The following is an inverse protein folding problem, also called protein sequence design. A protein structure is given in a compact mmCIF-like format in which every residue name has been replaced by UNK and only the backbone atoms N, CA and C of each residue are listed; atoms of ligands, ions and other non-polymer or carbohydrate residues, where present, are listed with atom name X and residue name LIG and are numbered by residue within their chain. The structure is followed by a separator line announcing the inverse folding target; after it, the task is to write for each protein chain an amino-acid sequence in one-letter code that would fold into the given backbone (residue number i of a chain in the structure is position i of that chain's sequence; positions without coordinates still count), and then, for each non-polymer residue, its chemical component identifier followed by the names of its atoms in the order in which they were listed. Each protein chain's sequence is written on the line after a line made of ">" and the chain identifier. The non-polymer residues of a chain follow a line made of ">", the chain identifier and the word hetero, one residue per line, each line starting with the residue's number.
data_IF_013702717990
#
_entry.id   IF_013702717990
#
_cell.length_a   1.000
_cell.length_b   1.000
_cell.length_c   1.000
_cell.angle_alpha   90.00
_cell.angle_beta   90.00
_cell.angle_gamma   90.00
#
_symmetry.space_group_name_H-M   'P 1'
#
loop_
_entity.id
_entity.type
_entity.pdbx_description
1 polymer ?
#
# COMPACT_ATOMS: atom_id res chain seq x y z
N UNK A 1 14.34 10.86 -20.55
CA UNK A 1 13.16 10.52 -20.81
C UNK A 1 13.28 9.04 -19.80
N UNK A 2 13.23 9.50 -18.25
CA UNK A 2 13.70 8.72 -17.12
C UNK A 2 11.99 7.67 -17.24
N UNK A 3 12.04 6.64 -17.30
CA UNK A 3 10.74 5.92 -16.68
C UNK A 3 10.65 6.27 -15.45
N UNK A 4 8.99 6.99 -15.07
CA UNK A 4 8.77 7.02 -13.73
C UNK A 4 8.01 5.72 -13.43
N UNK A 5 8.54 5.19 -12.44
CA UNK A 5 7.77 3.65 -11.71
C UNK A 5 6.91 3.77 -10.87
N UNK A 6 5.76 3.01 -11.10
CA UNK A 6 4.90 3.26 -10.26
C UNK A 6 4.50 1.30 -10.00
N UNK A 7 4.83 0.97 -8.85
CA UNK A 7 4.82 -0.44 -8.34
C UNK A 7 3.39 -0.52 -7.35
N UNK A 8 2.72 -2.01 -8.10
CA UNK A 8 1.41 -2.36 -7.59
C UNK A 8 1.97 -3.13 -6.20
N UNK A 9 2.29 -2.74 -4.89
CA UNK A 9 1.85 -3.48 -3.81
C UNK A 9 0.76 -4.81 -3.90
N UNK A 10 1.44 -5.93 -3.81
CA UNK A 10 0.53 -7.61 -3.78
C UNK A 10 0.84 -8.45 -3.53
N UNK A 11 2.27 -8.02 -2.46
CA UNK A 11 3.09 -9.17 -1.75
C UNK A 11 2.13 -10.21 -0.60
N UNK A 12 1.29 -9.29 0.09
CA UNK A 12 0.75 -10.34 1.13
C UNK A 12 1.59 -9.99 2.14
N UNK A 13 2.52 -9.19 2.08
CA UNK A 13 3.95 -8.50 3.46
C UNK A 13 3.25 -7.23 3.29
N UNK A 14 3.41 -6.72 5.11
CA UNK A 14 3.16 -5.69 5.82
C UNK A 14 4.29 -5.13 5.54
N UNK A 15 4.39 -3.49 5.29
CA UNK A 15 5.55 -2.76 6.26
C UNK A 15 5.72 -2.30 7.59
N UNK A 16 4.43 -2.14 7.96
CA UNK A 16 4.33 -1.53 9.34
C UNK A 16 4.15 -2.36 9.96
N UNK A 17 3.81 -2.49 11.35
CA UNK A 17 3.07 -3.72 12.38
C UNK A 17 2.27 -3.25 12.86
N UNK A 18 1.69 -2.11 12.37
CA UNK A 18 0.36 -1.65 12.34
C UNK A 18 -0.79 -1.80 11.26
N UNK A 19 -0.13 -2.00 10.27
CA UNK A 19 -0.72 -2.76 8.83
C UNK A 19 -1.25 -4.28 9.34
N UNK A 20 -1.50 -4.70 10.18
CA UNK A 20 -1.96 -5.98 10.72
C UNK A 20 -2.44 -6.09 12.41
N UNK A 21 -3.39 -6.19 12.27
CA UNK A 21 -4.76 -6.62 13.68
C UNK A 21 -3.56 -7.76 14.37
N UNK A 22 -3.04 -7.68 15.38
CA UNK A 22 -2.37 -8.50 16.26
C UNK A 22 -1.01 -9.18 15.85
N UNK A 23 -0.58 -7.96 14.88
CA UNK A 23 0.79 -8.33 14.31
C UNK A 23 1.89 -8.92 15.93
N UNK A 24 2.31 -9.94 14.83
CA UNK A 24 3.68 -10.72 15.81
C UNK A 24 4.95 -9.46 15.47
N UNK A 25 5.74 -9.80 16.20
CA UNK A 25 7.20 -9.04 16.23
C UNK A 25 7.77 -9.25 14.49
N UNK A 26 8.38 -7.78 14.24
CA UNK A 26 8.95 -7.56 12.95
C UNK A 26 9.53 -9.38 12.57
N UNK A 27 9.05 -9.84 11.27
CA UNK A 27 9.24 -10.71 10.72
C UNK A 27 10.54 -10.20 9.58
N UNK A 28 11.22 -11.33 8.94
CA UNK A 28 12.42 -11.52 8.30
C UNK A 28 11.76 -11.10 6.51
N UNK A 29 10.54 -11.39 6.20
CA UNK A 29 9.87 -11.06 5.23
C UNK A 29 10.11 -9.22 5.27
N UNK A 30 9.20 -8.95 6.42
CA UNK A 30 9.22 -7.25 5.95
C UNK A 30 10.36 -6.82 6.32
N UNK A 31 11.69 -7.51 6.94
CA UNK A 31 13.01 -6.27 6.77
C UNK A 31 13.20 -6.26 5.36
N UNK A 32 13.17 -7.81 4.74
CA UNK A 32 13.56 -7.97 2.97
C UNK A 32 12.82 -7.14 2.22
N UNK A 33 11.33 -6.74 2.91
CA UNK A 33 10.51 -6.25 1.82
C UNK A 33 11.09 -4.49 2.00
N UNK A 34 11.08 -4.06 3.43
CA UNK A 34 11.57 -2.45 3.69
C UNK A 34 12.90 -2.54 2.82
N UNK A 35 14.21 -3.01 2.76
CA UNK A 35 15.28 -3.37 2.32
C UNK A 35 14.54 -3.34 0.52
N UNK A 36 14.06 -3.81 0.18
CA UNK A 36 13.87 -3.26 -1.17
C UNK A 36 12.74 -2.00 -1.80
N UNK A 37 12.11 -1.62 -0.63
CA UNK A 37 11.50 -0.07 -0.67
C UNK A 37 12.92 1.00 -0.59
N UNK A 38 13.84 0.72 0.01
CA UNK A 38 14.63 1.30 0.33
C UNK A 38 15.63 1.40 -0.78
N UNK A 39 16.26 0.61 -1.27
CA UNK A 39 16.85 0.43 -1.90
C UNK A 39 16.53 1.54 -3.80
N UNK A 40 15.14 0.93 -3.87
CA UNK A 40 14.37 1.39 -4.95
C UNK A 40 13.70 3.33 -4.89
N UNK A 41 14.08 3.41 -3.83
CA UNK A 41 13.78 4.54 -3.60
C UNK A 41 12.15 5.05 -3.50
N UNK A 42 11.29 3.87 -3.13
CA UNK A 42 10.24 3.83 -2.97
C UNK A 42 9.24 4.44 -1.84
N UNK A 43 8.30 5.13 -1.93
CA UNK A 43 7.34 6.17 -0.92
C UNK A 43 6.17 5.09 -0.97
N UNK A 44 5.86 4.44 0.14
CA UNK A 44 4.76 4.31 0.82
C UNK A 44 3.55 5.47 0.66
N UNK A 45 2.72 5.97 -0.02
CA UNK A 45 2.11 6.35 -0.32
C UNK A 45 0.58 6.07 0.73
N UNK A 46 0.12 7.36 1.85
CA UNK A 46 -0.76 6.89 2.40
C UNK A 46 -2.56 7.02 1.85
N UNK A 47 -2.95 5.84 2.29
CA UNK A 47 -4.85 5.47 2.44
C UNK A 47 -5.22 6.71 2.98
N UNK A 48 -6.37 7.20 1.87
CA UNK A 48 -7.42 8.32 2.39
C UNK A 48 -8.39 8.28 3.18
N UNK A 49 -8.75 6.81 3.19
CA UNK A 49 -10.07 6.64 4.00
C UNK A 49 -10.24 4.83 4.66
N UNK A 50 -9.56 4.01 4.93
CA UNK A 50 -9.26 2.91 5.34
C UNK A 50 -7.60 2.64 5.39
N UNK A 51 -7.40 2.16 6.80
CA UNK A 51 -6.42 1.44 6.91
C UNK A 51 -5.91 0.67 6.46
N UNK A 52 -7.02 -0.77 6.25
CA UNK A 52 -7.11 -1.90 5.71
C UNK A 52 -7.15 -1.96 4.25
N UNK A 53 -6.99 -2.75 3.45
CA UNK A 53 -6.97 -3.38 2.45
C UNK A 53 -7.45 -5.03 2.26
N UNK A 54 -7.04 -5.48 3.33
CA UNK A 54 -7.68 -6.79 3.44
C UNK A 54 -8.55 -7.75 4.79
N UNK A 55 -8.93 -8.41 4.47
CA UNK A 55 -10.01 -8.97 5.98
C UNK A 55 -10.72 -10.00 5.96
N UNK A 56 -10.82 -11.01 6.45
CA UNK A 56 -10.88 -12.52 6.43
C UNK A 56 -12.41 -12.72 6.52
N UNK A 57 -12.77 -13.49 6.24
CA UNK A 57 -13.96 -13.94 5.37
C UNK A 57 -14.74 -14.35 6.68
N UNK A 58 -14.36 -15.21 7.59
CA UNK A 58 -14.89 -16.24 8.21
C UNK A 58 -14.75 -14.99 10.01
N UNK A 59 -13.84 -14.31 10.27
CA UNK A 59 -13.81 -12.90 11.08
C UNK A 59 -13.48 -11.66 10.67
N UNK A 60 -13.92 -10.76 11.21
CA UNK A 60 -13.64 -9.64 10.95
C UNK A 60 -12.64 -9.02 11.52
N UNK A 61 -12.24 -9.71 12.70
CA UNK A 61 -11.05 -9.69 14.02
C UNK A 61 -9.47 -9.75 13.04
N UNK A 62 -9.64 -10.68 11.99
CA UNK A 62 -8.10 -10.34 10.97
C UNK A 62 -8.25 -9.66 9.85
N UNK A 63 -7.42 -8.38 10.10
CA UNK A 63 -7.06 -7.13 8.79
C UNK A 63 -5.91 -7.04 8.95
N UNK A 64 -5.44 -6.27 7.50
CA UNK A 64 -4.22 -6.30 7.11
C UNK A 64 -4.60 -5.14 6.45
N UNK A 65 -3.20 -4.67 6.00
CA UNK A 65 -2.81 -3.99 4.46
C UNK A 65 -1.59 -4.40 3.61
N UNK A 66 -2.48 -5.41 2.89
CA UNK A 66 -1.88 -5.93 1.96
C UNK A 66 -1.58 -5.39 0.51
N UNK A 67 -2.48 -4.59 0.19
CA UNK A 67 -2.75 -3.75 -1.28
C UNK A 67 -2.55 -2.39 -0.79
N UNK A 68 -1.65 -1.93 -1.78
CA UNK A 68 -1.31 -0.46 -2.12
C UNK A 68 -0.87 -0.22 -3.45
N UNK A 69 0.06 0.93 -3.74
CA UNK A 69 0.68 1.47 -4.11
C UNK A 69 2.45 2.20 -4.11
N UNK A 70 3.21 1.63 -4.57
CA UNK A 70 4.82 2.69 -4.08
C UNK A 70 5.11 3.34 -5.51
N UNK A 71 5.36 4.42 -5.20
CA UNK A 71 5.80 5.33 -5.58
C UNK A 71 7.11 5.83 -5.78
N UNK A 72 8.06 6.08 -6.90
CA UNK A 72 9.29 6.60 -6.89
C UNK A 72 9.22 7.98 -6.66
N UNK A 73 10.56 8.66 -6.03
CA UNK A 73 10.24 9.97 -5.35
C UNK A 73 10.55 10.65 -6.51
N UNK A 74 10.75 10.23 -7.65
CA UNK A 74 11.12 11.09 -9.08
C UNK A 74 9.55 10.78 -9.09
N UNK A 75 8.71 10.21 -9.47
CA UNK A 75 7.34 10.02 -9.57
C UNK A 75 6.06 11.13 -8.72
N UNK A 76 6.79 11.15 -7.85
CA UNK A 76 5.92 11.90 -6.56
C UNK A 76 6.33 13.77 -6.86
N UNK A 77 7.40 13.57 -7.40
CA UNK A 77 8.53 15.22 -7.47
C UNK A 77 7.53 15.36 -9.02
N UNK A 78 6.80 15.11 -10.00
CA UNK A 78 6.52 15.04 -10.91
C UNK A 78 4.84 15.20 -11.12
N UNK A 79 4.34 14.49 -9.98
CA UNK A 79 2.74 14.40 -9.98
C UNK A 79 2.50 14.55 -8.24
N UNK A 80 3.18 15.90 -8.06
CA UNK A 80 2.65 15.95 -6.08
C UNK A 80 1.38 15.35 -5.84
N UNK A 81 0.66 15.25 -4.89
CA UNK A 81 -0.85 15.09 -4.40
C UNK A 81 -1.67 13.83 -5.22
N UNK A 82 -0.80 12.75 -5.92
CA UNK A 82 -0.85 11.33 -6.01
C UNK A 82 -1.20 10.68 -4.63
N UNK A 83 -2.91 10.38 -4.40
CA UNK A 83 -3.18 9.75 -3.21
C UNK A 83 -4.09 8.33 -3.96
N UNK A 84 -3.69 7.53 -2.76
CA UNK A 84 -4.77 6.38 -2.61
C UNK A 84 -5.80 5.99 -2.05
N UNK A 85 -6.76 5.95 -3.10
CA UNK A 85 -8.77 5.81 -2.21
C UNK A 85 -8.62 4.24 -2.19
N UNK A 86 -8.90 3.76 -0.98
CA UNK A 86 -9.53 2.35 -0.98
C UNK A 86 -11.20 2.05 -1.41
N UNK A 87 -11.29 1.23 -2.70
CA UNK A 87 -12.35 1.32 -3.37
C UNK A 87 -13.98 0.22 -2.25
N UNK A 88 -14.92 0.53 -2.37
CA UNK A 88 -15.66 -0.48 -1.70
C UNK A 88 -16.01 -1.91 -2.07
N UNK A 89 -15.59 -2.58 -0.83
CA UNK A 89 -15.99 -4.39 -1.38
C UNK A 89 -16.86 -4.67 -1.31
N UNK A 90 -17.52 -5.66 -2.04
CA UNK A 90 -18.53 -5.89 -2.39
C UNK A 90 -18.70 -7.43 -2.18
N UNK A 91 -17.64 -8.22 -2.68
CA UNK A 91 -17.65 -10.12 -2.51
C UNK A 91 -16.17 -10.15 -2.23
N UNK A 92 -15.18 -9.91 -2.18
CA UNK A 92 -13.87 -9.71 -2.20
C UNK A 92 -13.33 -9.25 -0.68
N UNK A 93 -12.40 -10.55 -0.15
CA UNK A 93 -11.73 -10.07 0.95
C UNK A 93 -10.75 -9.08 1.13
N UNK A 94 -10.35 -8.29 -0.45
CA UNK A 94 -9.39 -7.35 -0.70
C UNK A 94 -10.16 -6.59 -1.61
N UNK A 95 -9.67 -5.13 -0.83
CA UNK A 95 -10.19 -3.93 -1.26
C UNK A 95 -9.57 -3.36 -2.99
N UNK A 96 -10.03 -2.88 -3.73
CA UNK A 96 -9.35 -2.49 -5.08
C UNK A 96 -8.96 -0.95 -4.24
N UNK A 97 -7.49 -0.52 -4.82
CA UNK A 97 -7.19 0.78 -4.62
C UNK A 97 -6.93 1.14 -5.88
N UNK A 98 -7.65 2.31 -6.12
CA UNK A 98 -7.33 3.52 -7.37
C UNK A 98 -6.12 4.58 -6.91
N UNK A 99 -5.84 4.68 -7.34
CA UNK A 99 -4.54 5.56 -7.54
C UNK A 99 -5.11 6.84 -8.06
N UNK A 100 -5.15 8.22 -7.26
CA UNK A 100 -5.48 9.21 -8.01
C UNK A 100 -4.94 10.62 -7.57
N UNK A 101 -4.52 11.09 -9.64
CA UNK A 101 -3.64 12.01 -9.89
C UNK A 101 -4.34 13.55 -9.69
N UNK A 102 -5.73 13.64 -9.70
CA UNK A 102 -6.43 14.74 -10.14
C UNK A 102 -6.76 15.39 -9.16
N UNK A 103 -6.12 15.20 -8.46
CA UNK A 103 -6.55 16.64 -7.16
C UNK A 103 -4.92 17.83 -7.64
N UNK A 104 -5.45 18.57 -8.76
CA UNK A 104 -4.40 19.43 -9.45
C UNK A 104 -4.87 20.03 -10.33
N UNK A 105 -6.55 20.20 -10.55
CA UNK A 105 -7.03 21.18 -11.62
C UNK A 105 -8.48 21.53 -11.37
#
# INVERSE_FOLDING_TARGET
>A
MGYSLGVRRAFNTIIFSEERVGCRPVSRAMEEFLEFINNLLLIDLSLTSSFFTWTRSEDSSSRSRLDGFLVSTSREEMAPNVIQVPLSRLLSNHSTILLDGSRGR
#
